data_IF_171968707013
#
_entry.id   IF_171968707013
#
_cell.length_a   1.000
_cell.length_b   1.000
_cell.length_c   1.000
_cell.angle_alpha   90.00
_cell.angle_beta   90.00
_cell.angle_gamma   90.00
#
_symmetry.space_group_name_H-M   'P 1'
#
loop_
_entity.id
_entity.type
_entity.pdbx_description
1 polymer ?
#
# COMPACT_ATOMS: atom_id res chain seq x y z
N UNK A 1 -4.99 -18.26 18.76
CA UNK A 1 -5.43 -18.21 20.08
C UNK A 1 -6.98 -17.86 19.83
N UNK A 2 -7.50 -16.47 20.24
CA UNK A 2 -8.53 -16.36 20.69
C UNK A 2 -9.63 -16.46 19.44
N UNK A 3 -9.46 -16.41 17.97
CA UNK A 3 -9.75 -16.30 17.04
C UNK A 3 -10.45 -17.51 16.86
N UNK A 4 -9.55 -18.81 17.04
CA UNK A 4 -10.01 -20.29 17.06
C UNK A 4 -10.91 -20.88 18.12
N UNK A 5 -10.92 -19.61 19.58
CA UNK A 5 -11.65 -20.24 20.43
C UNK A 5 -13.21 -19.20 19.90
N UNK A 6 -13.27 -18.77 19.23
CA UNK A 6 -14.15 -17.30 18.81
C UNK A 6 -14.90 -17.78 17.79
N UNK A 7 -14.31 -18.82 17.18
CA UNK A 7 -14.96 -18.84 15.17
C UNK A 7 -14.98 -17.59 14.73
N UNK A 8 -14.08 -16.76 14.69
CA UNK A 8 -14.47 -15.01 14.48
C UNK A 8 -14.24 -15.50 12.58
N UNK A 9 -15.34 -15.35 11.23
CA UNK A 9 -15.08 -15.14 10.25
C UNK A 9 -14.09 -14.44 10.27
N UNK A 10 -13.32 -15.08 8.81
CA UNK A 10 -11.85 -14.42 7.82
C UNK A 10 -12.32 -13.64 7.66
N UNK A 11 -13.20 -13.14 7.16
CA UNK A 11 -14.37 -11.92 6.26
C UNK A 11 -14.02 -10.51 7.40
N UNK A 12 -14.23 -10.98 8.72
CA UNK A 12 -14.57 -9.46 9.74
C UNK A 12 -13.16 -9.58 10.06
N UNK A 13 -11.89 -10.36 9.98
CA UNK A 13 -10.40 -9.61 9.99
C UNK A 13 -9.90 -9.45 9.31
N UNK A 14 -10.41 -9.78 8.21
CA UNK A 14 -9.85 -9.12 6.67
C UNK A 14 -10.60 -7.89 6.64
N UNK A 15 -11.83 -7.56 7.11
CA UNK A 15 -12.64 -6.33 6.84
C UNK A 15 -11.40 -5.35 8.17
N UNK A 16 -11.37 -5.98 9.23
CA UNK A 16 -10.83 -5.25 10.07
C UNK A 16 -9.58 -4.31 9.28
N UNK A 17 -8.53 -5.19 8.49
CA UNK A 17 -7.19 -4.92 8.13
C UNK A 17 -7.14 -4.10 7.37
N UNK A 18 -8.77 -3.87 6.69
CA UNK A 18 -8.80 -2.90 5.01
C UNK A 18 -9.17 -1.68 5.86
N UNK A 19 -10.10 -1.92 6.32
CA UNK A 19 -10.43 -0.51 7.14
C UNK A 19 -9.85 0.41 8.53
N UNK A 20 -8.71 -0.81 8.91
CA UNK A 20 -7.41 0.18 9.35
C UNK A 20 -6.45 1.28 8.79
N UNK A 21 -6.86 -0.08 7.16
CA UNK A 21 -5.55 1.12 6.11
C UNK A 21 -6.24 2.07 5.89
N UNK A 22 -7.44 2.18 5.41
CA UNK A 22 -8.58 3.08 4.83
C UNK A 22 -8.65 4.25 6.24
N UNK A 23 -8.31 3.96 7.33
CA UNK A 23 -8.25 5.18 8.44
C UNK A 23 -7.11 6.00 8.35
N UNK A 24 -5.97 4.56 8.39
CA UNK A 24 -4.26 4.91 8.33
C UNK A 24 -4.54 6.40 6.23
N UNK A 25 -5.30 6.22 6.00
CA UNK A 25 -4.98 6.66 4.46
C UNK A 25 -5.22 7.96 4.88
N UNK A 26 -6.79 8.12 5.47
CA UNK A 26 -7.69 9.03 5.80
C UNK A 26 -6.95 10.53 6.32
N UNK A 27 -6.13 9.70 7.94
CA UNK A 27 -5.03 9.97 8.51
C UNK A 27 -3.91 10.67 7.65
N UNK A 28 -3.17 10.45 7.18
CA UNK A 28 -2.37 10.26 6.22
C UNK A 28 -2.44 11.91 5.75
N UNK A 29 -3.50 11.70 4.69
CA UNK A 29 -3.85 12.43 3.48
C UNK A 29 -4.67 14.03 4.40
N UNK A 30 -5.08 13.85 5.69
CA UNK A 30 -5.29 14.97 6.16
C UNK A 30 -4.25 15.65 6.60
N UNK A 31 -3.46 14.83 7.28
CA UNK A 31 -2.29 15.70 7.66
C UNK A 31 -1.13 16.34 7.02
N UNK A 32 -1.02 15.96 5.41
CA UNK A 32 -0.44 16.43 4.12
C UNK A 32 -1.36 17.88 4.23
N UNK A 33 -2.40 17.88 4.33
CA UNK A 33 -3.70 18.80 3.53
C UNK A 33 -3.74 19.73 4.88
N UNK A 34 -3.39 19.27 6.07
CA UNK A 34 -3.66 20.29 7.28
C UNK A 34 -1.81 21.33 7.16
N UNK A 35 -0.85 20.11 6.80
CA UNK A 35 0.72 20.94 7.30
C UNK A 35 1.25 22.43 6.42
N UNK A 36 -0.05 22.77 5.21
CA UNK A 36 -0.11 23.78 4.93
C UNK A 36 1.51 23.62 3.86
N UNK A 37 2.00 22.73 3.54
CA UNK A 37 2.81 22.79 2.34
C UNK A 37 2.53 22.53 1.38
N UNK A 38 2.95 23.30 0.36
CA UNK A 38 3.06 23.55 -0.68
C UNK A 38 2.79 22.36 -1.58
N UNK A 39 1.67 22.06 -2.38
CA UNK A 39 2.12 21.06 -3.35
C UNK A 39 3.37 21.06 -4.58
N UNK A 40 4.02 20.10 -4.74
CA UNK A 40 4.97 20.01 -5.49
C UNK A 40 4.71 20.04 -6.83
N UNK A 41 4.41 20.62 -7.79
CA UNK A 41 3.82 20.80 -9.13
C UNK A 41 5.10 19.72 -9.45
N UNK A 42 4.47 18.45 -10.02
CA UNK A 42 5.40 17.09 -10.32
C UNK A 42 4.66 16.82 -12.29
N UNK A 43 6.01 16.56 -13.02
CA UNK A 43 5.67 16.41 -14.15
C UNK A 43 4.46 14.64 -14.01
N UNK A 44 4.63 14.29 -13.04
CA UNK A 44 4.36 12.87 -12.99
C UNK A 44 2.15 12.76 -13.11
N UNK A 45 1.97 11.71 -13.94
CA UNK A 45 0.38 11.57 -13.80
C UNK A 45 -0.30 11.66 -12.29
N UNK A 46 -0.86 12.56 -11.96
CA UNK A 46 -1.70 11.76 -10.68
C UNK A 46 -2.54 11.03 -10.51
N UNK A 47 -3.36 10.51 -12.01
CA UNK A 47 -4.36 9.37 -12.16
C UNK A 47 -3.48 8.36 -11.72
N UNK A 48 -2.09 7.77 -12.09
CA UNK A 48 -1.57 6.99 -11.78
C UNK A 48 -0.53 6.75 -10.23
N UNK A 49 -0.61 7.88 -9.61
CA UNK A 49 -0.18 7.95 -8.39
C UNK A 49 -1.37 7.34 -7.19
N UNK A 50 -2.95 7.71 -7.90
CA UNK A 50 -3.73 7.20 -7.15
C UNK A 50 -3.87 5.37 -7.41
N UNK A 51 -3.67 4.79 -8.62
CA UNK A 51 -3.65 3.94 -8.88
C UNK A 51 -2.67 3.09 -8.24
N UNK A 52 -1.34 3.43 -7.70
CA UNK A 52 -0.60 2.60 -7.46
C UNK A 52 -0.67 2.66 -5.82
N UNK A 53 -1.53 3.51 -5.30
CA UNK A 53 -2.41 3.72 -3.94
C UNK A 53 -3.74 2.35 -3.59
N UNK A 54 -4.02 2.42 -4.27
CA UNK A 54 -5.13 1.29 -4.75
C UNK A 54 -4.61 0.26 -5.07
N UNK A 55 -3.56 -0.25 -5.58
CA UNK A 55 -2.77 -1.29 -5.66
C UNK A 55 -1.95 -1.64 -4.35
N UNK A 56 -1.48 -1.24 -3.64
CA UNK A 56 -0.62 -1.34 -2.63
C UNK A 56 -2.26 -1.68 -1.92
N UNK A 57 -3.11 -0.77 -1.58
CA UNK A 57 -4.33 -1.19 -0.61
C UNK A 57 -5.13 -2.34 -0.89
N UNK A 58 -4.99 -2.78 -2.63
CA UNK A 58 -5.22 -4.20 -2.47
C UNK A 58 -4.35 -5.25 -2.34
N UNK A 59 -2.98 -5.51 -2.86
CA UNK A 59 -2.26 -6.10 -2.41
C UNK A 59 -2.14 -6.36 -0.57
N UNK A 60 -2.47 -5.17 0.60
CA UNK A 60 -2.18 -5.21 1.58
C UNK A 60 -4.11 -6.71 2.01
N UNK A 61 -5.33 -6.26 1.20
CA UNK A 61 -6.24 -6.47 1.57
C UNK A 61 -6.24 -8.45 1.19
N UNK A 62 -5.54 -8.58 -0.07
CA UNK A 62 -4.76 -9.69 -0.71
C UNK A 62 -4.10 -11.02 0.11
N UNK A 63 -3.08 -9.89 0.80
CA UNK A 63 -2.30 -10.74 1.87
C UNK A 63 -2.82 -10.90 3.16
N UNK A 64 -3.68 -10.29 3.57
CA UNK A 64 -4.85 -10.66 4.74
C UNK A 64 -5.23 -11.55 4.02
N UNK A 65 -6.39 -11.59 3.23
CA UNK A 65 -7.00 -12.95 2.58
C UNK A 65 -5.72 -14.18 3.10
N UNK A 66 -5.05 -14.21 2.55
CA UNK A 66 -4.07 -15.24 3.14
C UNK A 66 -4.02 -16.13 3.66
N UNK A 67 -3.67 -14.91 4.81
CA UNK A 67 -3.45 -15.10 6.17
C UNK A 67 -4.53 -15.61 6.65
N UNK A 68 -5.36 -15.20 6.79
CA UNK A 68 -7.12 -15.12 6.95
C UNK A 68 -7.62 -16.61 6.95
N UNK A 69 -7.58 -17.22 5.06
CA UNK A 69 -8.08 -18.18 5.17
C UNK A 69 -6.98 -19.17 4.98
N UNK A 70 -5.90 -19.26 5.83
CA UNK A 70 -5.17 -20.47 5.72
C UNK A 70 -4.50 -20.84 4.43
N UNK A 71 -4.54 -19.50 3.91
CA UNK A 71 -3.65 -19.96 2.50
C UNK A 71 -2.26 -19.60 2.56
N UNK A 72 -1.92 -19.16 3.99
CA UNK A 72 -0.15 -18.84 3.54
C UNK A 72 0.67 -19.55 4.12
N UNK A 73 0.35 -20.19 4.03
CA UNK A 73 1.58 -21.78 3.86
C UNK A 73 1.62 -23.01 2.52
N UNK A 74 0.28 -22.87 1.78
CA UNK A 74 0.01 -23.67 0.94
C UNK A 74 0.91 -23.70 -0.41
N UNK A 75 1.82 -22.82 -0.32
CA UNK A 75 3.03 -22.99 -0.94
C UNK A 75 3.74 -22.81 -0.54
N UNK A 76 4.97 -23.32 -0.23
CA UNK A 76 6.65 -23.64 0.58
C UNK A 76 7.50 -23.04 -0.53
N UNK A 77 7.17 -23.73 -1.85
CA UNK A 77 8.35 -23.63 -2.75
C UNK A 77 8.19 -22.20 -3.00
N UNK A 78 9.76 -21.57 -3.68
CA UNK A 78 9.57 -20.27 -4.56
C UNK A 78 10.70 -20.29 -5.88
N UNK A 79 10.37 -20.05 -6.87
CA UNK A 79 8.77 -19.09 -7.03
C UNK A 79 7.59 -19.89 -7.73
N UNK A 80 8.06 -20.96 -7.44
CA UNK A 80 6.60 -21.87 -8.24
C UNK A 80 6.08 -22.49 -7.05
N UNK A 81 4.90 -23.48 -7.21
CA UNK A 81 3.95 -23.84 -6.34
C UNK A 81 3.58 -25.06 -6.60
N UNK A 82 4.00 -26.25 -6.27
CA UNK A 82 3.90 -27.78 -6.52
C UNK A 82 4.57 -27.89 -8.07
N UNK A 83 5.65 -27.57 -8.94
CA UNK A 83 6.46 -27.54 -9.31
C UNK A 83 5.76 -26.53 -10.99
N UNK A 84 5.06 -26.00 -10.83
CA UNK A 84 3.94 -24.61 -11.42
C UNK A 84 4.00 -23.24 -11.11
N UNK A 85 4.17 -22.44 -11.85
CA UNK A 85 3.89 -20.91 -11.56
C UNK A 85 2.27 -20.78 -11.35
N UNK A 86 1.74 -21.59 -12.27
CA UNK A 86 0.20 -21.79 -11.96
C UNK A 86 -0.44 -22.85 -12.23
N UNK A 87 -0.37 -23.42 -11.07
CA UNK A 87 -1.30 -24.93 -11.17
C UNK A 87 -2.25 -24.31 -11.28
N UNK A 88 -2.89 -25.69 -12.13
CA UNK A 88 -4.50 -25.95 -13.13
C UNK A 88 -4.54 -27.17 -12.10
N UNK A 89 -6.29 -27.15 -11.86
CA UNK A 89 -6.98 -28.23 -10.74
C UNK A 89 -6.50 -28.40 -9.61
N UNK A 90 -6.35 -27.67 -8.56
CA UNK A 90 -5.74 -27.46 -7.35
C UNK A 90 -6.74 -26.24 -6.12
N UNK A 91 -6.49 -26.62 -5.42
CA UNK A 91 -7.75 -25.96 -4.19
C UNK A 91 -7.66 -24.31 -4.40
N UNK A 92 -8.47 -23.76 -4.47
CA UNK A 92 -8.40 -21.89 -4.72
C UNK A 92 -7.62 -20.98 -3.63
N UNK A 93 -7.47 -22.04 -2.38
CA UNK A 93 -6.33 -21.50 -1.46
C UNK A 93 -5.56 -21.28 -2.29
N UNK A 94 -4.40 -22.06 -3.07
CA UNK A 94 -3.21 -22.29 -4.14
C UNK A 94 -3.27 -20.95 -5.03
N UNK A 95 -4.39 -20.48 -5.47
CA UNK A 95 -4.68 -19.32 -6.60
C UNK A 95 -4.60 -18.23 -5.69
N UNK A 96 -5.50 -18.00 -4.95
CA UNK A 96 -5.40 -17.03 -3.79
C UNK A 96 -3.53 -16.59 -3.19
N UNK A 97 -2.95 -17.81 -2.76
CA UNK A 97 -1.68 -17.27 -2.48
C UNK A 97 -0.79 -16.93 -4.00
N UNK A 98 -0.51 -17.81 -4.78
CA UNK A 98 -0.17 -17.46 -6.21
C UNK A 98 -0.71 -15.76 -6.52
N UNK A 99 -1.75 -15.69 -6.53
CA UNK A 99 -2.01 -14.15 -6.91
C UNK A 99 -1.99 -12.73 -6.26
N UNK A 100 -1.52 -12.97 -4.64
CA UNK A 100 -0.73 -12.44 -3.79
C UNK A 100 0.36 -11.99 -3.77
N UNK A 101 1.29 -13.62 -4.95
CA UNK A 101 2.78 -13.63 -5.35
C UNK A 101 2.86 -12.46 -6.31
N UNK A 102 2.14 -12.72 -7.50
CA UNK A 102 2.13 -12.49 -8.74
C UNK A 102 1.74 -10.52 -8.64
N UNK A 103 0.91 -10.04 -7.93
CA UNK A 103 0.10 -8.87 -7.56
C UNK A 103 1.57 -8.29 -7.10
N UNK A 104 2.41 -8.30 -5.83
CA UNK A 104 3.41 -7.73 -5.66
C UNK A 104 4.39 -7.50 -6.78
N UNK A 105 4.62 -8.42 -7.74
CA UNK A 105 5.31 -7.71 -8.61
C UNK A 105 4.81 -6.60 -9.40
N UNK A 106 3.67 -6.28 -10.14
CA UNK A 106 2.36 -5.35 -9.77
C UNK A 106 3.08 -4.33 -9.39
N UNK A 107 2.92 -4.34 -7.87
CA UNK A 107 2.68 -2.87 -7.21
C UNK A 107 4.40 -2.66 -6.90
N UNK A 108 5.70 -3.70 -7.37
CA UNK A 108 6.73 -3.21 -7.38
C UNK A 108 6.86 -2.36 -8.29
N UNK A 109 6.44 -2.35 -9.88
CA UNK A 109 6.58 -1.60 -11.40
C UNK A 109 6.14 -0.65 -10.86
N UNK A 110 4.83 -0.30 -10.58
CA UNK A 110 4.11 0.69 -10.22
C UNK A 110 4.68 1.74 -9.76
N UNK A 111 5.20 1.01 -8.37
CA UNK A 111 6.37 2.28 -7.24
C UNK A 111 7.62 2.21 -8.35
N UNK A 112 8.07 1.27 -8.79
CA UNK A 112 9.31 1.69 -9.33
C UNK A 112 9.20 3.33 -10.55
N UNK A 113 7.83 2.99 -11.23
CA UNK A 113 7.94 4.21 -12.19
C UNK A 113 7.37 5.40 -11.36
N UNK A 114 6.65 5.03 -10.54
CA UNK A 114 6.82 6.55 -9.81
C UNK A 114 8.00 6.86 -9.33
N UNK A 115 8.78 6.13 -8.57
CA UNK A 115 10.15 6.54 -8.08
C UNK A 115 11.06 7.26 -9.72
N UNK A 116 11.07 6.82 -10.64
CA UNK A 116 11.39 7.29 -11.65
C UNK A 116 11.11 8.42 -12.28
N UNK A 117 9.51 8.25 -12.04
CA UNK A 117 9.41 9.82 -12.80
C UNK A 117 9.50 10.70 -12.23
N UNK A 118 9.39 10.79 -10.33
CA UNK A 118 9.88 11.61 -9.57
C UNK A 118 11.19 11.63 -9.53
N UNK A 119 12.43 10.96 -10.19
CA UNK A 119 13.68 11.23 -9.85
C UNK A 119 14.19 12.49 -10.12
N UNK A 120 13.56 13.61 -10.80
CA UNK A 120 13.98 14.87 -11.05
C UNK A 120 13.34 15.66 -9.92
N UNK A 121 11.59 15.35 -9.42
CA UNK A 121 11.31 16.07 -8.46
C UNK A 121 12.05 16.26 -6.86
N UNK A 122 12.66 17.40 -6.83
CA UNK A 122 13.69 17.68 -5.57
C UNK A 122 12.69 17.40 -4.26
N UNK A 123 11.76 18.41 -4.14
CA UNK A 123 10.72 18.07 -2.52
C UNK A 123 9.96 16.78 -2.13
N UNK A 124 9.72 15.66 -3.47
CA UNK A 124 8.70 14.54 -3.36
C UNK A 124 9.68 13.41 -3.56
N UNK A 125 11.14 13.68 -4.23
CA UNK A 125 12.23 12.77 -4.38
C UNK A 125 12.62 11.68 -3.49
N UNK A 126 12.53 11.77 -2.14
CA UNK A 126 12.84 11.06 -1.09
C UNK A 126 11.75 10.07 -0.81
N UNK A 127 10.46 10.58 -0.96
CA UNK A 127 9.34 9.84 -0.77
C UNK A 127 9.56 8.70 -1.98
N UNK A 128 9.64 9.40 -3.31
CA UNK A 128 9.22 8.43 -4.34
C UNK A 128 11.10 7.59 -4.20
N UNK A 129 11.64 7.67 -3.77
CA UNK A 129 13.10 6.86 -3.82
C UNK A 129 12.60 5.92 -2.58
N UNK A 130 11.87 5.88 -1.65
CA UNK A 130 11.60 5.47 -0.42
C UNK A 130 10.38 3.78 -0.72
N UNK A 131 9.83 4.24 -1.31
CA UNK A 131 8.70 3.15 -2.41
C UNK A 131 9.30 1.97 -2.35
N UNK A 132 10.09 1.84 -3.67
CA UNK A 132 10.71 0.79 -3.96
C UNK A 132 11.72 0.35 -3.31
N UNK A 133 12.56 0.68 -1.82
CA UNK A 133 13.10 0.01 -0.86
C UNK A 133 12.11 -0.45 -0.34
N UNK A 134 11.09 0.19 -0.05
CA UNK A 134 9.77 -0.62 0.73
C UNK A 134 8.90 -1.66 0.33
N UNK A 135 8.85 -1.69 -0.71
CA UNK A 135 8.59 -2.74 -1.98
C UNK A 135 9.48 -4.21 -1.81
N UNK A 136 10.64 -3.90 -1.94
CA UNK A 136 11.88 -4.61 -2.11
C UNK A 136 12.26 -5.48 -0.41
N UNK A 137 12.10 -4.78 0.71
CA UNK A 137 11.78 -5.28 1.82
C UNK A 137 10.51 -5.85 2.45
N UNK A 138 9.33 -5.50 2.05
CA UNK A 138 8.13 -6.11 1.80
C UNK A 138 8.18 -7.82 0.83
N UNK A 139 8.64 -7.70 -0.13
CA UNK A 139 8.97 -8.85 -0.95
C UNK A 139 9.65 -10.15 0.10
N UNK A 140 10.79 -9.33 0.97
CA UNK A 140 12.28 -10.20 1.53
C UNK A 140 11.27 -10.20 2.77
N UNK A 141 10.40 -9.88 3.67
CA UNK A 141 9.75 -10.21 4.37
C UNK A 141 8.80 -11.24 4.53
N UNK A 142 7.94 -11.33 3.14
CA UNK A 142 7.12 -12.64 2.60
C UNK A 142 7.66 -13.58 2.43
N UNK A 143 8.75 -13.62 1.63
CA UNK A 143 9.70 -14.58 1.31
C UNK A 143 10.41 -15.50 3.02
N UNK A 144 10.61 -14.44 3.77
CA UNK A 144 10.65 -14.74 5.04
C UNK A 144 9.94 -15.27 6.20
N UNK A 145 8.18 -14.63 5.91
CA UNK A 145 7.42 -15.06 6.50
C UNK A 145 7.15 -16.54 6.41
N UNK A 146 7.21 -17.15 4.75
CA UNK A 146 7.31 -17.89 4.08
C UNK A 146 8.06 -19.27 5.29
N UNK A 147 9.60 -18.98 5.01
CA UNK A 147 10.49 -19.64 5.04
C UNK A 147 10.79 -19.46 6.88
N UNK A 148 10.32 -18.80 7.64
CA UNK A 148 10.31 -19.11 8.91
C UNK A 148 8.77 -19.51 9.80
N UNK A 149 8.33 -20.35 8.77
CA UNK A 149 6.26 -21.28 9.17
C UNK A 149 5.76 -20.28 9.73
N UNK A 150 5.79 -18.62 8.88
CA UNK A 150 5.04 -17.82 9.62
C UNK A 150 4.94 -17.28 10.56
N UNK A 151 6.52 -17.07 11.64
CA UNK A 151 6.85 -16.75 12.66
C UNK A 151 6.41 -15.31 13.01
N UNK A 152 6.21 -15.08 14.38
CA UNK A 152 5.37 -13.61 14.61
C UNK A 152 5.80 -12.58 13.85
N UNK A 153 7.37 -12.19 14.35
CA UNK A 153 8.20 -11.38 13.74
C UNK A 153 8.21 -10.69 12.40
N UNK A 154 8.43 -12.21 11.62
CA UNK A 154 8.37 -11.45 10.11
C UNK A 154 6.71 -10.93 9.41
N UNK A 155 6.03 -12.26 9.90
CA UNK A 155 4.48 -11.65 9.59
C UNK A 155 3.87 -10.06 10.42
N UNK A 156 4.50 -9.73 11.66
CA UNK A 156 3.44 -8.61 12.15
C UNK A 156 4.57 -7.83 11.39
N UNK A 157 6.62 -7.99 11.02
CA UNK A 157 7.16 -6.93 10.02
C UNK A 157 6.76 -6.28 8.84
N UNK A 158 5.92 -7.78 8.38
CA UNK A 158 5.60 -7.82 6.87
C UNK A 158 4.45 -6.34 7.03
N UNK A 159 3.49 -6.42 7.32
CA UNK A 159 2.30 -5.78 7.99
C UNK A 159 2.74 -4.73 8.05
N UNK A 160 3.66 -4.24 9.12
CA UNK A 160 3.83 -2.61 9.20
C UNK A 160 4.82 -2.31 7.83
N UNK A 161 5.55 -3.35 7.08
CA UNK A 161 5.90 -2.28 6.54
C UNK A 161 5.40 -1.67 5.05
N UNK A 162 4.18 -2.82 4.86
CA UNK A 162 2.83 -2.95 3.86
C UNK A 162 1.92 -1.47 3.71
N UNK A 163 1.81 -1.24 5.62
CA UNK A 163 1.18 0.01 5.88
C UNK A 163 2.26 1.14 5.78
N UNK A 164 3.64 1.34 6.05
CA UNK A 164 4.60 2.57 5.54
C UNK A 164 4.52 2.94 4.21
N UNK A 165 4.55 1.35 3.44
CA UNK A 165 3.92 1.43 2.06
C UNK A 165 2.94 2.41 1.64
N UNK A 166 1.96 1.99 1.95
CA UNK A 166 0.72 2.28 1.98
C UNK A 166 1.11 4.12 2.42
N UNK A 167 1.53 4.34 3.38
CA UNK A 167 1.29 5.55 3.55
C UNK A 167 2.31 6.57 3.06
N UNK A 168 3.79 6.09 2.38
CA UNK A 168 4.22 6.40 1.56
C UNK A 168 3.85 7.28 0.27
N UNK A 169 3.02 6.06 -0.68
CA UNK A 169 2.63 6.46 -2.05
C UNK A 169 1.26 7.34 -1.73
N UNK A 170 0.38 7.07 -0.56
CA UNK A 170 -0.77 8.38 -0.33
C UNK A 170 -0.02 9.82 -0.44
N UNK A 171 1.17 9.94 0.44
CA UNK A 171 1.99 11.27 0.76
C UNK A 171 2.46 11.81 -0.26
N UNK A 172 2.87 10.72 -1.35
CA UNK A 172 3.49 10.97 -3.00
C UNK A 172 2.29 11.76 -3.71
N UNK A 173 1.45 10.33 -3.43
CA UNK A 173 -0.10 11.59 -4.50
C UNK A 173 -0.76 12.36 -3.81
N UNK A 174 -0.79 12.91 -2.49
CA UNK A 174 -1.16 14.16 -1.70
C UNK A 174 -0.31 14.93 -2.54
N UNK A 175 0.82 15.07 -2.30
CA UNK A 175 1.89 16.29 -2.70
C UNK A 175 2.33 16.45 -4.00
N UNK A 176 2.18 15.51 -4.80
CA UNK A 176 1.88 15.59 -6.34
C UNK A 176 0.98 15.83 -7.10
N UNK A 177 -0.57 16.36 -6.39
CA UNK A 177 -1.70 16.50 -6.71
C UNK A 177 -1.58 18.14 -7.15
N UNK A 178 -2.68 18.89 -7.73
CA UNK A 178 -2.96 19.95 -7.99
C UNK A 178 -3.12 20.93 -7.16
N UNK A 179 -2.20 21.99 -6.52
CA UNK A 179 -2.42 22.72 -5.25
C UNK A 179 -3.73 23.22 -5.80
N UNK A 180 -4.64 23.51 -5.05
CA UNK A 180 -6.08 23.97 -4.69
C UNK A 180 -5.94 25.13 -4.86
N UNK A 181 -6.33 26.21 -6.20
CA UNK A 181 -5.96 27.41 -5.86
C UNK A 181 -6.79 28.12 -4.46
N UNK A 182 -5.88 28.35 -3.77
CA UNK A 182 -6.17 29.06 -2.56
C UNK A 182 -7.45 30.43 -3.04
N UNK A 183 -9.02 30.18 -2.84
CA UNK A 183 -9.36 31.41 -3.17
C UNK A 183 -9.29 32.37 -2.29
N UNK A 184 -9.31 33.17 -2.79
CA UNK A 184 -8.49 34.71 -2.69
C UNK A 184 -9.33 35.07 -1.77
N UNK A 185 -9.12 35.29 -0.54
CA UNK A 185 -10.17 35.91 0.99
C UNK A 185 -10.38 37.07 0.48
N UNK A 186 -11.92 37.41 -0.14
CA UNK A 186 -12.24 38.68 -0.46
C UNK A 186 -12.32 39.86 0.83
N UNK A 187 -10.51 40.63 0.32
CA UNK A 187 -10.71 41.56 1.73
C UNK A 187 -12.50 42.30 1.75
N UNK A 188 -12.46 42.25 2.82
CA UNK A 188 -13.97 43.10 2.80
C UNK A 188 -13.34 44.56 2.18
N UNK A 189 -13.96 44.86 0.94
CA UNK A 189 -14.05 46.40 0.76
C UNK A 189 -14.84 47.02 2.21
N UNK A 190 -14.23 47.29 3.32
CA UNK A 190 -15.21 48.57 3.95
C UNK A 190 -14.40 49.49 3.04
N UNK A 191 -15.10 49.96 2.47
CA UNK A 191 -14.99 51.46 1.41
C UNK A 191 -15.09 52.35 3.04
N UNK A 192 -14.39 53.38 2.38
CA UNK A 192 -14.67 54.66 2.85
C UNK A 192 -16.24 55.33 2.67
N UNK A 193 -17.11 55.43 3.69
CA UNK A 193 -18.14 56.26 3.91
C UNK A 193 -17.96 57.58 4.39
N UNK A 194 -17.37 58.39 3.87
CA UNK A 194 -17.27 59.79 4.11
C UNK A 194 -18.43 60.26 5.53
#
# INVERSE_FOLDING_TARGET
GLTVIYRLPPVVLVLHTATSMLFLVSLVALAWRLSGRPAAPSAMATPLLFLTAAAVYLQIVLGAAVRHTGAGLVCVDLPYCRGAIWPSGVHPAVHLHMAHRAFAFVVLGLVAWNAAAAFRAGRVRPLALAGPALAVLQIVLGVLAITTFKDLVPLTAHLLVAALLLADVVSLAVLAGPSRARVPAEAPALGAAT
#
